data_IF_686980045519
#
_entry.id   IF_686980045519
#
_cell.length_a   1.000
_cell.length_b   1.000
_cell.length_c   1.000
_cell.angle_alpha   90.00
_cell.angle_beta   90.00
_cell.angle_gamma   90.00
#
_symmetry.space_group_name_H-M   'P 1'
#
loop_
_entity.id
_entity.type
_entity.pdbx_description
1 polymer ?
#
# COMPACT_ATOMS: atom_id res chain seq x y z
N UNK A 1 -6.41 -0.81 29.79
CA UNK A 1 -6.68 -0.16 28.19
C UNK A 1 -6.22 -1.62 27.51
N UNK A 2 -6.47 -1.83 26.65
CA UNK A 2 -6.40 -3.59 25.85
C UNK A 2 -5.86 -2.67 24.32
N UNK A 3 -4.73 -2.82 23.90
CA UNK A 3 -4.27 -2.34 22.88
C UNK A 3 -3.70 -3.55 21.75
N UNK A 4 -3.51 -3.21 20.27
CA UNK A 4 -3.10 -4.35 19.82
C UNK A 4 -2.93 -3.46 18.25
N UNK A 5 -2.52 -4.20 17.30
CA UNK A 5 -2.49 -3.84 15.84
C UNK A 5 -3.41 -5.04 15.28
N UNK A 6 -4.36 -5.63 15.56
CA UNK A 6 -5.27 -6.72 15.05
C UNK A 6 -6.58 -6.55 15.88
N UNK A 7 -7.86 -6.96 15.08
CA UNK A 7 -8.58 -7.39 16.17
C UNK A 7 -9.37 -7.92 16.62
N UNK A 8 -8.48 -9.41 16.08
CA UNK A 8 -8.62 -10.61 16.22
C UNK A 8 -8.37 -11.14 17.08
N UNK A 9 -6.71 -10.09 17.80
CA UNK A 9 -6.41 -10.07 19.31
C UNK A 9 -7.01 -9.78 20.59
N UNK A 10 -7.59 -8.81 20.29
CA UNK A 10 -8.10 -8.07 21.03
C UNK A 10 -9.74 -8.70 20.99
N UNK A 11 -10.21 -9.40 20.59
CA UNK A 11 -11.52 -10.08 20.84
C UNK A 11 -10.90 -11.42 21.80
N UNK A 12 -9.84 -11.51 21.78
CA UNK A 12 -9.73 -12.97 22.66
C UNK A 12 -9.90 -12.31 24.35
N UNK A 13 -9.89 -10.81 24.36
CA UNK A 13 -9.98 -10.31 25.75
C UNK A 13 -11.30 -10.47 26.05
N UNK A 14 -11.64 -11.10 27.49
CA UNK A 14 -12.91 -10.98 27.88
C UNK A 14 -13.72 -9.73 28.23
N UNK A 15 -13.46 -8.85 28.63
CA UNK A 15 -13.68 -7.40 28.47
C UNK A 15 -14.27 -7.04 27.44
N UNK A 16 -13.77 -7.22 25.95
CA UNK A 16 -14.37 -6.78 24.98
C UNK A 16 -15.50 -7.23 23.74
N UNK A 17 -16.48 -6.48 24.11
CA UNK A 17 -17.83 -6.84 23.24
C UNK A 17 -17.49 -7.10 21.92
N UNK A 18 -18.31 -8.42 21.56
CA UNK A 18 -18.36 -8.67 19.87
C UNK A 18 -19.84 -7.81 19.21
N UNK A 19 -20.20 -6.79 19.61
CA UNK A 19 -21.55 -6.33 19.34
C UNK A 19 -21.39 -5.18 17.99
N UNK A 20 -21.61 -5.43 17.13
CA UNK A 20 -21.24 -4.83 15.50
C UNK A 20 -21.72 -3.29 15.69
N UNK A 21 -20.96 -2.89 14.86
CA UNK A 21 -21.58 -1.27 14.64
C UNK A 21 -22.08 -1.31 13.00
N UNK A 22 -23.14 -0.59 13.51
CA UNK A 22 -23.57 -0.47 12.30
C UNK A 22 -23.28 0.33 11.15
N UNK A 23 -23.22 1.70 12.30
CA UNK A 23 -22.31 2.66 11.11
C UNK A 23 -21.00 2.26 10.81
N UNK A 24 -20.43 1.31 11.35
CA UNK A 24 -19.38 0.61 10.56
C UNK A 24 -19.51 -0.24 9.06
N UNK A 25 -20.91 -0.81 9.21
CA UNK A 25 -20.96 -1.74 8.35
C UNK A 25 -22.27 -0.98 7.18
N UNK A 26 -22.94 0.54 7.70
CA UNK A 26 -23.02 1.46 6.63
C UNK A 26 -22.30 1.91 5.69
N UNK A 27 -20.66 2.32 6.47
CA UNK A 27 -19.60 3.08 5.74
C UNK A 27 -19.32 2.09 4.57
N UNK A 28 -18.80 0.65 5.26
CA UNK A 28 -18.29 -0.69 4.77
C UNK A 28 -19.50 -0.48 2.92
N UNK A 29 -20.39 -0.84 3.11
CA UNK A 29 -21.68 -0.98 2.13
C UNK A 29 -21.71 -0.34 1.18
N UNK A 30 -21.35 1.30 1.74
CA UNK A 30 -21.36 2.37 0.85
C UNK A 30 -20.19 2.51 0.09
N UNK A 31 -18.90 2.48 0.72
CA UNK A 31 -17.56 2.86 0.76
C UNK A 31 -16.64 2.18 0.31
N UNK A 32 -16.78 0.91 0.53
CA UNK A 32 -15.87 -0.49 0.49
C UNK A 32 -14.70 -0.61 1.53
N UNK A 33 -15.08 0.36 2.73
CA UNK A 33 -14.00 1.03 3.82
C UNK A 33 -14.72 1.19 5.10
N UNK A 34 -14.21 1.11 6.12
CA UNK A 34 -14.92 1.51 7.59
C UNK A 34 -13.72 2.69 7.83
N UNK A 35 -14.51 3.91 7.69
CA UNK A 35 -13.23 5.03 7.99
C UNK A 35 -12.57 4.76 9.45
N UNK A 36 -11.35 5.70 9.87
CA UNK A 36 -11.09 5.56 11.11
C UNK A 36 -12.02 6.50 12.41
N UNK A 37 -12.16 6.50 13.43
CA UNK A 37 -11.89 5.58 14.06
C UNK A 37 -12.67 4.32 13.88
N UNK A 38 -13.72 4.50 13.30
CA UNK A 38 -15.04 3.05 13.71
C UNK A 38 -13.84 1.54 13.06
N UNK A 39 -14.50 0.56 13.55
CA UNK A 39 -14.19 -0.96 13.37
C UNK A 39 -15.98 -1.90 13.23
N UNK A 40 -15.56 -3.01 12.34
CA UNK A 40 -16.64 -4.00 12.73
C UNK A 40 -17.65 -3.93 14.21
N UNK A 41 -16.54 -3.66 14.94
CA UNK A 41 -16.92 -3.90 16.22
C UNK A 41 -17.10 -2.39 17.23
N UNK A 42 -18.14 -2.82 18.02
CA UNK A 42 -18.68 -0.79 18.73
C UNK A 42 -17.89 -0.84 19.53
N UNK A 43 -16.85 -1.96 20.53
CA UNK A 43 -16.14 -1.24 21.39
C UNK A 43 -14.71 -1.43 21.51
N UNK A 44 -14.21 -1.40 19.51
CA UNK A 44 -13.03 -1.79 19.51
C UNK A 44 -12.78 -0.10 18.63
N UNK A 45 -11.70 0.39 18.82
CA UNK A 45 -11.71 2.12 17.80
C UNK A 45 -10.05 1.83 17.15
N UNK A 46 -10.26 1.95 16.34
CA UNK A 46 -8.67 2.43 15.29
C UNK A 46 -8.27 4.05 15.95
N UNK A 47 -6.75 3.94 15.95
CA UNK A 47 -6.11 5.11 16.25
C UNK A 47 -6.00 5.71 14.92
N UNK A 48 -6.88 6.88 15.08
CA UNK A 48 -6.63 7.50 13.34
C UNK A 48 -4.98 7.52 12.78
N UNK A 49 -5.06 7.95 11.89
CA UNK A 49 -3.81 7.99 10.79
C UNK A 49 -2.83 9.74 10.94
N UNK A 50 -1.76 9.19 11.57
CA UNK A 50 -1.20 10.94 11.75
C UNK A 50 -1.52 11.38 13.28
N UNK A 51 -1.55 10.17 14.14
CA UNK A 51 -2.21 10.57 15.73
C UNK A 51 -1.08 9.78 16.40
N UNK A 52 -0.93 9.99 17.30
CA UNK A 52 -0.27 9.65 18.89
C UNK A 52 -1.12 9.02 19.70
N UNK A 53 -0.70 8.43 20.47
CA UNK A 53 -2.19 7.87 21.82
C UNK A 53 -1.33 7.73 22.75
N UNK A 54 -1.12 8.25 23.91
CA UNK A 54 -0.89 8.81 25.23
C UNK A 54 -1.30 7.65 26.26
N UNK A 55 -1.37 6.53 26.87
CA UNK A 55 -2.28 6.41 28.03
C UNK A 55 -1.50 6.51 29.42
N UNK A 56 -1.84 6.96 30.18
CA UNK A 56 -1.15 6.90 31.62
C UNK A 56 -2.12 7.72 32.89
N UNK A 57 -2.15 6.69 33.64
CA UNK A 57 -2.82 6.60 34.94
C UNK A 57 -4.21 7.13 34.94
N UNK A 58 -5.20 5.67 34.01
CA UNK A 58 -6.13 5.49 33.28
C UNK A 58 -6.63 6.08 32.22
N UNK A 59 -5.97 7.85 32.17
CA UNK A 59 -6.33 8.57 30.78
C UNK A 59 -5.39 8.24 29.50
N UNK A 60 -6.41 8.58 28.74
CA UNK A 60 -6.00 8.38 27.06
C UNK A 60 -5.73 10.23 26.67
N UNK A 61 -4.67 10.54 26.07
CA UNK A 61 -4.58 11.74 25.34
C UNK A 61 -3.63 11.34 23.79
N UNK A 62 -4.83 11.55 23.09
CA UNK A 62 -4.90 11.68 21.40
C UNK A 62 -4.44 12.90 20.96
N UNK A 63 -3.39 12.98 20.49
CA UNK A 63 -2.56 14.13 19.48
C UNK A 63 -2.52 14.31 17.61
N UNK A 64 -2.96 14.66 17.27
CA UNK A 64 -2.07 14.57 15.86
C UNK A 64 -1.03 15.10 15.84
N UNK A 65 -0.21 13.94 15.18
CA UNK A 65 1.23 15.31 14.75
C UNK A 65 1.47 15.22 13.52
N UNK A 66 0.60 14.44 12.51
CA UNK A 66 0.94 14.94 10.98
C UNK A 66 -1.05 15.16 10.38
N UNK A 67 -0.77 15.93 9.92
CA UNK A 67 -1.67 16.06 8.39
C UNK A 67 -1.08 16.69 7.02
N UNK A 68 -1.93 15.91 6.10
CA UNK A 68 -1.73 16.78 4.30
C UNK A 68 -1.89 18.17 4.68
N UNK A 69 -1.40 19.24 4.14
CA UNK A 69 -1.48 20.54 4.11
C UNK A 69 -1.22 21.12 2.95
N UNK A 70 -2.66 20.97 2.15
CA UNK A 70 -2.98 21.15 0.56
C UNK A 70 -2.80 22.69 0.61
N UNK A 71 -2.83 23.77 1.59
CA UNK A 71 -3.17 25.45 1.47
C UNK A 71 -1.63 25.52 0.79
N UNK A 72 -0.41 25.19 0.75
CA UNK A 72 0.91 25.54 0.69
C UNK A 72 1.52 24.81 -0.75
N UNK A 73 1.22 25.38 -1.72
CA UNK A 73 1.30 25.09 -3.55
C UNK A 73 2.95 25.91 -3.68
N UNK A 74 3.71 24.98 -3.74
CA UNK A 74 5.10 24.91 -4.44
C UNK A 74 4.80 26.15 -5.65
N UNK A 75 5.57 27.23 -5.92
CA UNK A 75 5.81 27.94 -6.89
C UNK A 75 7.10 27.53 -7.53
N UNK A 76 7.08 26.11 -8.49
CA UNK A 76 7.97 25.91 -9.16
C UNK A 76 7.15 24.81 -10.82
N UNK A 77 8.20 25.39 -11.83
CA UNK A 77 7.85 24.80 -13.29
C UNK A 77 7.33 23.62 -12.64
N UNK A 78 7.11 23.00 -14.10
CA UNK A 78 5.89 21.74 -14.12
C UNK A 78 7.58 20.61 -14.28
N UNK A 79 8.54 21.23 -15.30
CA UNK A 79 9.93 20.12 -15.23
C UNK A 79 10.22 19.98 -13.91
N UNK A 80 10.58 21.25 -13.06
CA UNK A 80 11.19 20.93 -11.95
C UNK A 80 10.29 19.89 -11.03
N UNK A 81 8.86 20.12 -10.80
CA UNK A 81 8.17 19.06 -10.46
C UNK A 81 8.29 17.75 -10.62
N UNK A 82 8.41 17.32 -12.13
CA UNK A 82 8.68 16.22 -12.33
C UNK A 82 10.18 15.75 -12.07
N UNK A 83 11.22 16.11 -11.82
CA UNK A 83 12.47 15.72 -11.60
C UNK A 83 12.09 15.27 -10.01
N UNK A 84 11.41 16.59 -9.15
CA UNK A 84 11.88 16.10 -7.50
C UNK A 84 10.70 15.50 -7.25
N UNK A 85 9.54 15.04 -7.93
CA UNK A 85 8.43 13.28 -8.30
C UNK A 85 9.32 12.24 -8.13
N UNK A 86 10.74 12.76 -9.49
CA UNK A 86 11.12 11.11 -9.59
C UNK A 86 12.54 10.91 -8.31
N UNK A 87 13.05 12.02 -7.91
CA UNK A 87 14.00 12.46 -6.79
C UNK A 87 13.21 11.19 -5.35
N UNK A 88 12.15 12.07 -5.19
CA UNK A 88 11.38 11.70 -4.15
C UNK A 88 11.12 10.10 -4.35
N UNK A 89 10.70 9.53 -5.10
CA UNK A 89 10.41 8.41 -5.80
C UNK A 89 11.63 7.09 -5.55
N UNK A 90 12.37 7.88 -6.20
CA UNK A 90 13.92 7.15 -6.05
C UNK A 90 14.08 6.85 -4.55
N UNK A 91 14.03 8.10 -3.45
CA UNK A 91 14.49 8.00 -2.37
C UNK A 91 13.42 6.68 -1.62
N UNK A 92 12.06 6.77 -2.00
CA UNK A 92 11.21 6.35 -0.99
C UNK A 92 10.85 4.90 -1.70
N UNK A 93 11.73 4.24 -2.67
CA UNK A 93 12.24 2.78 -3.32
C UNK A 93 13.49 2.63 -2.70
N UNK A 94 14.35 3.43 -2.39
CA UNK A 94 15.87 3.06 -2.12
C UNK A 94 15.47 2.31 -0.48
N UNK A 95 15.19 3.64 0.40
CA UNK A 95 14.83 3.24 1.96
C UNK A 95 13.88 1.93 1.86
N UNK A 96 12.94 1.52 1.12
CA UNK A 96 12.46 0.26 1.60
C UNK A 96 13.01 -0.97 0.83
N UNK A 97 14.24 -0.74 -0.30
CA UNK A 97 15.14 -2.10 -0.76
C UNK A 97 15.85 -2.38 0.40
N UNK A 98 16.21 -1.79 1.65
CA UNK A 98 16.72 -2.58 2.94
C UNK A 98 16.23 -3.61 3.54
N UNK A 99 16.38 -5.01 3.47
CA UNK A 99 15.64 -5.54 3.53
C UNK A 99 16.65 -7.05 4.15
N UNK A 100 16.74 -7.75 4.83
CA UNK A 100 17.78 -9.04 5.33
C UNK A 100 16.79 -10.54 4.60
N UNK A 101 15.64 -10.01 3.97
CA UNK A 101 15.51 -10.92 3.15
C UNK A 101 15.26 -10.84 1.60
N UNK A 102 15.42 -11.75 0.54
CA UNK A 102 15.33 -11.18 -0.33
C UNK A 102 13.84 -10.75 -1.51
N UNK A 103 13.91 -9.57 -1.74
CA UNK A 103 12.68 -8.72 -1.82
C UNK A 103 12.29 -8.84 -3.60
N UNK A 104 10.77 -8.89 -3.75
CA UNK A 104 10.30 -8.89 -4.94
C UNK A 104 9.07 -8.32 -4.72
N UNK A 105 8.48 -7.59 -6.14
CA UNK A 105 7.64 -6.42 -6.62
C UNK A 105 6.65 -7.04 -7.52
N UNK A 106 5.31 -6.56 -6.69
CA UNK A 106 4.12 -6.97 -7.70
C UNK A 106 4.26 -6.08 -8.99
N UNK A 107 4.45 -6.66 -10.15
CA UNK A 107 4.17 -5.74 -11.33
C UNK A 107 2.97 -5.66 -11.86
N UNK A 108 1.99 -4.48 -12.07
CA UNK A 108 0.78 -4.18 -13.13
C UNK A 108 1.42 -4.07 -14.24
N UNK A 109 0.64 -4.19 -15.29
CA UNK A 109 0.58 -3.72 -16.85
C UNK A 109 0.53 -1.53 -16.45
N UNK A 110 0.24 -1.30 -15.00
CA UNK A 110 0.02 0.16 -14.84
C UNK A 110 1.80 0.79 -14.73
N UNK A 111 1.69 2.46 -15.19
CA UNK A 111 2.85 3.10 -14.57
C UNK A 111 3.17 3.18 -13.15
N UNK A 112 2.51 3.24 -12.18
CA UNK A 112 2.58 3.08 -10.60
C UNK A 112 4.19 1.71 -10.24
N UNK A 113 3.26 0.70 -10.68
CA UNK A 113 4.27 -0.26 -10.61
C UNK A 113 5.55 -0.35 -11.14
N UNK A 114 5.44 -0.04 -12.93
CA UNK A 114 6.07 0.03 -13.92
C UNK A 114 7.44 0.84 -13.09
N UNK A 115 7.41 1.96 -12.11
CA UNK A 115 7.89 3.05 -12.33
C UNK A 115 8.69 2.99 -10.74
N UNK A 116 7.99 1.87 -10.08
CA UNK A 116 8.56 1.54 -8.87
C UNK A 116 9.42 0.24 -9.15
N UNK A 117 9.22 -0.59 -9.64
CA UNK A 117 10.19 -2.00 -10.51
C UNK A 117 11.11 -0.89 -11.30
N UNK A 118 11.24 -0.11 -12.16
CA UNK A 118 12.55 0.14 -12.71
C UNK A 118 13.25 1.25 -11.97
N UNK A 119 13.08 1.62 -11.05
CA UNK A 119 13.71 2.38 -9.43
C UNK A 119 14.35 1.59 -8.61
N UNK A 120 13.63 0.51 -8.70
CA UNK A 120 14.33 -0.99 -7.71
C UNK A 120 15.08 -1.60 -9.01
N UNK A 121 15.05 -1.56 -9.79
CA UNK A 121 16.25 -2.31 -10.74
C UNK A 121 17.32 -1.17 -11.01
N UNK A 122 17.51 0.54 -11.02
CA UNK A 122 18.50 1.13 -10.76
C UNK A 122 19.13 0.55 -9.23
N UNK A 123 18.74 1.13 -8.26
CA UNK A 123 18.91 0.49 -7.51
C UNK A 123 19.64 -0.45 -6.46
N UNK A 124 19.20 -1.74 -6.91
CA UNK A 124 19.19 -3.19 -6.54
C UNK A 124 21.02 -3.52 -7.74
N UNK A 125 21.81 -4.09 -6.78
CA UNK A 125 23.04 -4.56 -7.60
C UNK A 125 22.13 -5.69 -8.19
N UNK A 126 21.57 -6.87 -7.48
CA UNK A 126 20.97 -8.15 -7.99
C UNK A 126 19.55 -8.12 -9.16
N UNK A 127 18.92 -8.49 -9.74
CA UNK A 127 18.01 -8.62 -10.32
C UNK A 127 16.43 -8.49 -9.76
N UNK A 128 15.77 -7.66 -9.96
CA UNK A 128 14.60 -7.40 -9.37
C UNK A 128 13.62 -8.65 -10.00
N UNK A 129 13.01 -9.17 -8.82
CA UNK A 129 11.85 -10.82 -9.16
C UNK A 129 10.76 -9.82 -8.95
N UNK A 130 10.25 -9.84 -10.28
CA UNK A 130 8.97 -8.99 -10.71
C UNK A 130 7.47 -10.39 -10.92
N UNK A 131 6.61 -9.93 -10.27
CA UNK A 131 5.20 -10.97 -10.18
C UNK A 131 4.02 -10.34 -10.48
N UNK A 132 3.31 -10.88 -11.74
CA UNK A 132 2.14 -10.28 -12.45
C UNK A 132 0.95 -11.35 -11.90
N UNK A 133 -0.20 -11.39 -11.52
CA UNK A 133 -1.55 -11.65 -11.05
C UNK A 133 -2.32 -11.43 -12.47
N UNK A 134 -2.77 -12.31 -13.47
CA UNK A 134 -3.66 -12.39 -14.25
C UNK A 134 -4.77 -13.16 -13.96
N UNK A 135 -5.92 -12.89 -14.74
CA UNK A 135 -7.50 -13.55 -14.35
C UNK A 135 -7.76 -14.00 -15.64
N UNK A 136 -9.18 -15.12 -15.74
CA UNK A 136 -9.22 -15.64 -16.82
C UNK A 136 -10.65 -14.79 -17.86
N UNK A 137 -10.66 -14.15 -17.01
CA UNK A 137 -12.19 -13.27 -17.48
C UNK A 137 -11.28 -11.85 -18.48
N UNK A 138 -11.59 -11.98 -19.21
CA UNK A 138 -11.24 -11.41 -20.29
C UNK A 138 -10.95 -9.57 -20.01
N UNK A 139 -12.45 -9.19 -19.54
CA UNK A 139 -12.54 -8.08 -18.97
C UNK A 139 -11.47 -7.35 -17.84
N UNK A 140 -11.07 -8.06 -16.67
CA UNK A 140 -10.30 -7.53 -15.74
C UNK A 140 -9.00 -8.19 -15.81
N UNK A 141 -8.90 -8.69 -17.15
CA UNK A 141 -7.65 -8.99 -17.15
C UNK A 141 -6.63 -8.22 -18.10
N UNK A 142 -5.37 -7.89 -17.19
CA UNK A 142 -4.71 -6.80 -17.66
C UNK A 142 -3.43 -7.56 -18.67
N UNK A 143 -3.81 -9.09 -18.77
CA UNK A 143 -3.17 -9.38 -19.91
C UNK A 143 -3.17 -8.53 -21.50
N UNK A 144 -4.22 -8.07 -21.51
CA UNK A 144 -3.85 -6.89 -22.77
C UNK A 144 -2.88 -5.85 -22.57
N UNK A 145 -2.43 -5.51 -21.37
CA UNK A 145 -1.31 -4.35 -21.48
C UNK A 145 0.33 -5.36 -21.17
N UNK A 146 0.13 -6.63 -21.88
CA UNK A 146 1.25 -7.55 -21.69
C UNK A 146 2.40 -6.75 -22.55
N UNK A 147 2.19 -6.61 -23.44
CA UNK A 147 3.06 -5.49 -24.77
C UNK A 147 3.92 -4.07 -23.85
N UNK A 148 3.32 -3.85 -22.36
CA UNK A 148 3.83 -3.06 -21.95
C UNK A 148 4.32 -3.90 -20.33
N UNK A 149 4.31 -4.27 -19.81
CA UNK A 149 5.01 -5.42 -19.00
C UNK A 149 6.34 -5.81 -19.19
N UNK A 150 6.38 -6.58 -20.10
CA UNK A 150 7.65 -6.78 -21.43
C UNK A 150 8.19 -6.07 -21.57
N UNK A 151 8.06 -4.62 -22.24
CA UNK A 151 8.76 -3.37 -22.14
C UNK A 151 9.29 -2.78 -21.43
N UNK A 152 8.91 -2.72 -20.23
CA UNK A 152 9.46 -2.13 -18.98
C UNK A 152 10.93 -3.22 -18.72
N UNK A 153 10.13 -4.24 -18.49
CA UNK A 153 11.27 -5.25 -18.35
C UNK A 153 12.19 -5.73 -19.17
N UNK A 154 12.47 -5.38 -20.50
CA UNK A 154 13.62 -5.34 -21.17
C UNK A 154 14.34 -3.90 -21.76
N UNK A 155 13.43 -2.69 -21.90
CA UNK A 155 14.23 -1.44 -21.95
C UNK A 155 15.49 -0.48 -20.82
N UNK A 156 15.86 -1.75 -19.70
CA UNK A 156 16.70 -0.82 -18.80
C UNK A 156 17.82 -1.09 -19.60
N UNK A 157 18.55 0.18 -19.81
CA UNK A 157 20.18 -0.02 -20.78
C UNK A 157 21.15 -0.84 -20.25
N UNK A 158 21.09 -1.50 -19.36
CA UNK A 158 21.94 -2.61 -18.52
C UNK A 158 20.72 -3.84 -19.33
N UNK A 159 21.88 -4.70 -20.01
CA UNK A 159 21.77 -5.77 -20.60
C UNK A 159 21.13 -6.66 -19.30
N UNK A 160 19.64 -6.72 -18.63
CA UNK A 160 19.31 -7.84 -17.41
C UNK A 160 17.84 -7.92 -18.02
N UNK A 161 17.31 -8.62 -18.87
CA UNK A 161 16.16 -9.70 -18.62
C UNK A 161 15.72 -9.43 -17.34
N UNK A 162 14.37 -9.19 -17.21
CA UNK A 162 13.47 -9.01 -15.81
C UNK A 162 12.70 -10.46 -16.33
N UNK A 163 12.80 -11.61 -15.56
CA UNK A 163 11.77 -12.92 -15.02
C UNK A 163 10.73 -11.97 -14.63
N UNK A 164 9.71 -12.37 -15.41
CA UNK A 164 8.49 -12.16 -15.00
C UNK A 164 8.19 -13.38 -14.24
N UNK A 165 7.17 -13.85 -13.53
CA UNK A 165 7.23 -14.99 -12.86
C UNK A 165 5.57 -14.22 -12.79
N UNK A 166 4.81 -14.76 -13.84
CA UNK A 166 3.37 -14.76 -13.95
C UNK A 166 2.63 -16.10 -13.64
N UNK A 167 1.92 -15.51 -11.52
CA UNK A 167 1.04 -16.24 -11.20
C UNK A 167 -0.10 -16.42 -11.68
N UNK A 168 -1.02 -17.39 -12.15
CA UNK A 168 -2.35 -17.42 -12.07
C UNK A 168 -3.56 -17.75 -10.91
N UNK A 169 -3.95 -16.23 -10.84
CA UNK A 169 -5.03 -16.93 -9.88
C UNK A 169 -6.81 -16.92 -10.05
N UNK A 170 -7.58 -18.24 -9.39
CA UNK A 170 -8.62 -17.86 -10.06
C UNK A 170 -9.20 -16.93 -8.84
N UNK A 171 -10.04 -16.21 -9.65
CA UNK A 171 -11.19 -15.92 -8.80
C UNK A 171 -12.30 -16.21 -7.36
N UNK A 172 -11.58 -16.54 -6.52
CA UNK A 172 -12.76 -16.60 -5.23
C UNK A 172 -13.72 -15.58 -5.25
N UNK A 173 -15.08 -16.17 -5.47
CA UNK A 173 -15.97 -15.02 -5.73
C UNK A 173 -16.71 -15.06 -4.78
N UNK A 174 -16.69 -14.34 -3.63
CA UNK A 174 -17.24 -14.39 -2.21
C UNK A 174 -18.93 -13.61 -2.41
#
# INVERSE_FOLDING_TARGET
>A
MVFGSEFNALLQHPGVSRDVDYEAIHYYLSFICVPAPLTAYRAIRKLEPGHSLLWRNGEVKIERYWQLDFSKKLDISEQEAGERVVDLLREAVRIRLMSEVPLGAFLSGGIDSSAVVALMAQESSERVKTFSIGFEEQDFSELHHRRWSSITANRSRTRRRFPVTTFRARRVVM
#
